data_IF_495522627629
#
_entry.id   IF_495522627629
#
_cell.length_a   1.000
_cell.length_b   1.000
_cell.length_c   1.000
_cell.angle_alpha   90.00
_cell.angle_beta   90.00
_cell.angle_gamma   90.00
#
_symmetry.space_group_name_H-M   'P 1'
#
loop_
_entity.id
_entity.type
_entity.pdbx_description
1 polymer ?
#
# COMPACT_ATOMS: atom_id res chain seq x y z
N UNK A 1 3.92 -29.04 33.05
CA UNK A 1 4.98 -28.09 32.95
C UNK A 1 6.22 -28.41 31.42
N UNK A 2 6.16 -29.19 30.92
CA UNK A 2 6.88 -29.58 29.38
C UNK A 2 6.34 -28.07 28.28
N UNK A 3 5.48 -27.86 28.67
CA UNK A 3 5.09 -26.65 26.98
C UNK A 3 4.97 -25.17 27.60
N UNK A 4 5.40 -24.91 29.22
CA UNK A 4 5.68 -24.02 29.91
C UNK A 4 7.18 -23.62 29.82
N UNK A 5 7.63 -24.23 30.03
CA UNK A 5 9.03 -24.32 29.71
C UNK A 5 9.87 -24.32 28.59
N UNK A 6 9.24 -24.90 27.37
CA UNK A 6 9.60 -24.51 25.52
C UNK A 6 8.71 -23.22 25.79
N UNK A 7 7.71 -22.94 26.41
CA UNK A 7 7.55 -21.45 26.17
C UNK A 7 8.30 -20.66 26.41
N UNK A 8 9.05 -20.41 27.61
CA UNK A 8 9.84 -19.63 27.95
C UNK A 8 11.48 -19.74 27.05
N UNK A 9 11.44 -20.60 26.61
CA UNK A 9 12.94 -21.14 25.71
C UNK A 9 12.54 -20.52 24.36
N UNK A 10 11.37 -20.17 23.89
CA UNK A 10 11.53 -19.51 22.70
C UNK A 10 11.00 -20.43 21.55
N UNK A 11 11.01 -21.69 21.91
CA UNK A 11 10.82 -22.92 21.04
C UNK A 11 9.79 -23.40 19.92
N UNK A 12 9.37 -23.56 18.72
CA UNK A 12 8.42 -23.78 18.31
C UNK A 12 6.94 -24.48 19.03
N UNK A 13 6.08 -24.17 18.49
CA UNK A 13 5.31 -25.33 18.66
C UNK A 13 5.51 -26.88 18.58
N UNK A 14 5.62 -27.88 18.74
CA UNK A 14 6.39 -29.25 18.58
C UNK A 14 4.97 -30.04 17.87
N UNK A 15 5.70 -30.66 16.66
CA UNK A 15 4.24 -31.74 16.27
C UNK A 15 3.50 -31.00 14.79
N UNK A 16 4.08 -29.99 13.88
CA UNK A 16 2.99 -29.90 12.87
C UNK A 16 4.30 -30.40 11.75
N UNK A 17 3.76 -29.88 10.55
CA UNK A 17 4.27 -30.28 8.96
C UNK A 17 5.45 -28.91 9.10
N UNK A 18 6.43 -29.10 8.61
CA UNK A 18 7.20 -27.92 8.80
C UNK A 18 7.02 -26.75 7.80
N UNK A 19 7.73 -25.82 8.17
CA UNK A 19 6.93 -24.61 7.68
C UNK A 19 8.01 -24.22 6.48
N UNK A 20 7.08 -23.82 5.31
CA UNK A 20 7.64 -23.40 4.17
C UNK A 20 8.70 -22.30 4.48
N UNK A 21 9.80 -22.05 4.15
CA UNK A 21 11.04 -21.44 4.03
C UNK A 21 12.20 -21.56 5.50
N UNK A 22 11.31 -23.47 6.39
CA UNK A 22 12.30 -23.35 7.52
C UNK A 22 12.36 -24.96 7.32
N UNK A 23 13.39 -25.04 7.57
CA UNK A 23 13.72 -26.67 8.23
C UNK A 23 13.08 -27.08 9.60
N UNK A 24 12.73 -28.16 9.23
CA UNK A 24 11.86 -28.65 10.50
C UNK A 24 12.12 -28.70 11.93
N UNK A 25 10.67 -27.84 12.49
CA UNK A 25 11.25 -27.21 14.14
C UNK A 25 11.72 -25.74 13.70
N UNK A 26 11.48 -25.35 12.79
CA UNK A 26 12.23 -23.74 12.39
C UNK A 26 13.52 -23.96 12.67
N UNK A 27 14.57 -24.53 12.79
CA UNK A 27 15.99 -24.64 13.21
C UNK A 27 16.69 -24.04 12.72
N UNK A 28 16.34 -23.65 11.16
CA UNK A 28 17.07 -22.32 10.30
C UNK A 28 16.18 -22.29 9.25
N UNK A 29 16.61 -21.10 8.54
CA UNK A 29 16.16 -20.77 7.03
C UNK A 29 16.36 -21.91 6.02
N UNK A 30 15.35 -22.03 5.38
CA UNK A 30 16.16 -22.85 3.93
C UNK A 30 16.21 -21.24 2.96
N UNK A 31 17.58 -20.96 2.42
CA UNK A 31 17.82 -19.61 1.83
C UNK A 31 16.63 -19.83 0.72
N UNK A 32 16.67 -21.06 -0.50
CA UNK A 32 15.54 -20.79 -1.30
C UNK A 32 14.03 -20.36 -0.98
N UNK A 33 13.88 -21.09 -0.01
CA UNK A 33 12.21 -21.16 0.36
C UNK A 33 11.74 -19.62 0.90
N UNK A 34 12.85 -18.88 1.68
CA UNK A 34 12.54 -18.19 2.35
C UNK A 34 12.58 -16.71 1.82
N UNK A 35 13.82 -16.93 0.88
CA UNK A 35 13.33 -15.81 -0.59
C UNK A 35 12.19 -15.60 -1.24
N UNK A 36 11.79 -16.92 -1.20
CA UNK A 36 10.36 -16.43 -1.74
C UNK A 36 9.32 -16.45 -0.96
N UNK A 37 9.14 -16.77 0.41
CA UNK A 37 8.30 -15.68 1.42
C UNK A 37 8.92 -14.54 1.47
N UNK A 38 9.95 -14.06 1.13
CA UNK A 38 9.94 -12.31 0.99
C UNK A 38 9.44 -11.61 -0.31
N UNK A 39 9.45 -12.37 -1.21
CA UNK A 39 8.82 -11.86 -2.46
C UNK A 39 7.43 -11.46 -2.33
N UNK A 40 6.70 -12.54 -1.28
CA UNK A 40 5.69 -13.05 -1.88
C UNK A 40 5.37 -11.93 -0.51
N UNK A 41 5.29 -11.49 0.35
CA UNK A 41 5.02 -10.24 1.37
C UNK A 41 5.40 -9.36 0.65
N UNK A 42 6.33 -8.78 0.01
CA UNK A 42 6.64 -8.19 -1.05
C UNK A 42 5.74 -7.39 -1.87
N UNK A 43 5.84 -8.55 -2.70
CA UNK A 43 4.83 -8.46 -4.01
C UNK A 43 3.13 -7.97 -3.80
N UNK A 44 2.79 -8.46 -2.60
CA UNK A 44 1.60 -8.08 -1.77
C UNK A 44 0.94 -6.79 -1.74
N UNK A 45 2.67 -6.24 -0.53
CA UNK A 45 2.89 -4.77 -0.39
C UNK A 45 2.77 -3.67 -1.54
N UNK A 46 3.24 -4.08 -2.51
CA UNK A 46 3.04 -3.86 -3.93
C UNK A 46 1.67 -3.66 -4.64
N UNK A 47 0.78 -4.07 -4.11
CA UNK A 47 -0.61 -4.44 -4.52
C UNK A 47 -0.54 -5.66 -5.51
N UNK A 48 0.49 -5.99 -5.54
CA UNK A 48 -0.13 -7.55 -6.20
C UNK A 48 -0.89 -8.71 -5.61
N UNK A 49 -2.12 -9.19 -6.43
CA UNK A 49 -2.63 -10.17 -6.13
C UNK A 49 -2.69 -11.45 -5.35
N UNK A 50 -2.80 -11.86 -4.54
CA UNK A 50 -2.52 -13.60 -3.95
C UNK A 50 -2.57 -14.94 -5.26
N UNK A 51 -3.51 -14.56 -6.31
CA UNK A 51 -3.79 -15.00 -7.56
C UNK A 51 -2.72 -14.76 -8.39
N UNK A 52 -2.36 -13.26 -9.14
CA UNK A 52 -0.97 -13.18 -9.50
C UNK A 52 0.36 -13.62 -9.28
N UNK A 53 0.42 -13.50 -7.86
CA UNK A 53 1.78 -13.99 -6.96
C UNK A 53 1.52 -15.68 -7.22
N UNK A 54 0.16 -16.43 -6.72
CA UNK A 54 0.31 -17.64 -6.86
C UNK A 54 0.82 -18.18 -8.46
N UNK A 55 0.22 -17.82 -8.91
CA UNK A 55 0.35 -18.07 -10.99
C UNK A 55 1.97 -17.78 -11.33
N UNK A 56 2.24 -16.79 -10.88
CA UNK A 56 4.25 -16.82 -11.63
C UNK A 56 4.94 -17.48 -10.24
N UNK A 57 4.49 -18.00 -9.47
CA UNK A 57 5.24 -19.04 -8.26
C UNK A 57 5.28 -20.48 -9.00
N UNK A 58 3.82 -20.75 -9.79
CA UNK A 58 3.64 -21.92 -10.42
C UNK A 58 4.37 -21.80 -11.53
N UNK A 59 3.95 -20.83 -12.66
CA UNK A 59 4.76 -20.83 -13.92
C UNK A 59 6.62 -20.88 -13.95
N UNK A 60 6.66 -20.31 -12.69
CA UNK A 60 8.45 -20.30 -12.55
C UNK A 60 8.61 -22.24 -11.75
N UNK A 61 7.53 -23.17 -11.62
CA UNK A 61 7.67 -24.33 -10.97
C UNK A 61 8.42 -24.38 -9.46
N UNK A 62 8.27 -22.95 -8.75
CA UNK A 62 8.56 -22.97 -7.28
C UNK A 62 7.66 -24.10 -6.50
N UNK A 63 7.70 -25.27 -5.77
CA UNK A 63 6.81 -26.02 -5.54
C UNK A 63 6.97 -25.25 -3.63
N UNK A 64 5.47 -25.73 -3.53
CA UNK A 64 4.82 -25.82 -1.89
C UNK A 64 6.32 -26.94 -1.12
N UNK A 65 6.05 -26.54 0.14
CA UNK A 65 6.98 -27.71 1.17
C UNK A 65 6.27 -28.58 1.12
N UNK A 66 5.48 -28.92 0.84
CA UNK A 66 4.73 -30.24 0.42
C UNK A 66 4.71 -30.87 -1.34
N UNK A 67 5.62 -29.86 -1.98
CA UNK A 67 5.68 -30.50 -3.34
C UNK A 67 4.54 -30.00 -4.53
N UNK A 68 3.31 -29.48 -3.59
CA UNK A 68 2.29 -28.93 -4.27
C UNK A 68 2.50 -27.60 -5.42
N UNK A 69 1.46 -27.25 -5.94
CA UNK A 69 1.19 -26.05 -6.89
C UNK A 69 0.64 -24.90 -5.68
N UNK A 70 1.10 -23.77 -6.02
CA UNK A 70 0.85 -22.61 -4.72
C UNK A 70 -0.89 -22.40 -5.28
N UNK A 71 -1.48 -22.00 -4.66
CA UNK A 71 -3.16 -21.64 -4.07
C UNK A 71 -3.01 -20.02 -3.74
N UNK A 72 -4.57 -19.58 -4.13
CA UNK A 72 -4.25 -18.15 -3.39
C UNK A 72 -4.32 -18.63 -1.94
N UNK A 73 -5.12 -19.29 -1.34
CA UNK A 73 -5.35 -19.59 0.18
C UNK A 73 -4.10 -19.98 0.51
N UNK A 74 -2.78 -20.76 -0.47
CA UNK A 74 -1.39 -21.10 0.06
C UNK A 74 -0.79 -19.57 0.64
N UNK A 75 -0.82 -18.69 -0.89
CA UNK A 75 -0.02 -17.59 -0.83
C UNK A 75 -0.73 -16.45 0.44
N UNK A 76 -1.84 -16.69 0.82
CA UNK A 76 -2.50 -15.75 1.73
C UNK A 76 -2.50 -16.21 3.58
N UNK A 77 -1.66 -17.86 3.39
CA UNK A 77 -1.30 -18.57 4.60
C UNK A 77 -0.25 -18.00 5.16
N UNK A 78 0.84 -17.83 3.85
CA UNK A 78 1.86 -17.41 4.13
C UNK A 78 1.91 -15.60 4.86
N UNK A 79 1.50 -15.01 4.22
CA UNK A 79 1.02 -13.41 4.70
C UNK A 79 0.89 -13.45 5.78
N UNK A 80 -0.39 -14.22 6.42
CA UNK A 80 -0.96 -14.65 7.77
C UNK A 80 0.04 -15.09 8.90
N UNK A 81 0.73 -15.66 8.74
CA UNK A 81 1.22 -16.54 9.64
C UNK A 81 2.85 -15.77 10.57
N UNK A 82 2.33 -15.37 11.51
CA UNK A 82 3.05 -14.41 12.45
C UNK A 82 4.50 -14.75 12.85
N UNK A 83 4.61 -16.41 12.44
CA UNK A 83 5.71 -16.96 12.28
C UNK A 83 7.39 -16.58 11.55
N UNK A 84 6.80 -15.91 10.07
CA UNK A 84 7.64 -15.38 9.24
C UNK A 84 8.31 -14.08 9.90
N UNK A 85 7.69 -13.09 10.68
CA UNK A 85 8.22 -12.25 11.67
C UNK A 85 8.65 -12.33 12.72
N UNK A 86 9.04 -13.59 13.29
CA UNK A 86 9.57 -14.07 14.29
C UNK A 86 8.54 -14.15 15.53
N UNK A 87 7.51 -13.91 15.37
CA UNK A 87 6.49 -14.05 16.52
C UNK A 87 6.00 -15.23 16.89
N UNK A 88 5.84 -15.99 18.04
CA UNK A 88 5.35 -17.00 18.61
C UNK A 88 3.93 -16.56 19.05
N UNK A 89 3.38 -17.73 18.42
CA UNK A 89 2.23 -17.98 18.98
C UNK A 89 2.11 -18.77 20.58
N UNK A 90 1.39 -18.23 21.73
CA UNK A 90 1.54 -19.24 22.53
C UNK A 90 0.07 -18.98 23.18
N UNK A 91 -0.78 -19.83 23.55
CA UNK A 91 -2.16 -20.45 23.98
C UNK A 91 -2.97 -18.88 22.90
N UNK A 92 -3.32 -19.10 21.91
CA UNK A 92 -3.45 -18.42 21.03
C UNK A 92 -3.47 -16.38 20.71
N UNK A 93 -2.17 -16.60 21.90
CA UNK A 93 -1.80 -14.80 22.18
C UNK A 93 -0.83 -14.41 21.43
N UNK A 94 -0.43 -13.70 20.38
CA UNK A 94 0.81 -12.89 19.96
C UNK A 94 1.26 -11.71 20.69
N UNK A 95 0.89 -11.70 22.08
CA UNK A 95 1.55 -10.27 22.48
C UNK A 95 1.76 -10.71 24.30
N UNK A 96 2.53 -10.71 24.81
CA UNK A 96 2.06 -10.81 25.91
C UNK A 96 1.81 -9.53 27.15
N UNK A 97 1.36 -9.38 28.30
CA UNK A 97 0.81 -8.71 28.94
C UNK A 97 1.48 -7.14 28.94
N UNK A 98 2.54 -7.23 28.77
CA UNK A 98 3.41 -5.81 28.53
C UNK A 98 2.65 -5.05 27.56
N UNK A 99 2.23 -5.77 25.95
CA UNK A 99 2.11 -5.55 24.88
C UNK A 99 3.08 -5.43 23.81
N UNK A 100 4.38 -6.21 24.18
CA UNK A 100 5.09 -6.96 23.73
C UNK A 100 4.93 -8.10 22.81
N UNK A 101 5.38 -7.98 21.68
CA UNK A 101 5.27 -9.50 20.70
C UNK A 101 5.87 -10.77 21.44
N UNK A 102 5.67 -11.63 21.66
CA UNK A 102 5.74 -12.99 22.30
C UNK A 102 6.95 -13.02 20.85
N UNK A 103 8.33 -13.35 21.54
CA UNK A 103 9.16 -14.10 20.13
C UNK A 103 9.36 -14.81 20.00
N UNK A 104 9.74 -15.72 18.81
CA UNK A 104 10.65 -17.00 18.65
C UNK A 104 11.76 -17.06 18.54
N UNK A 105 12.24 -18.22 18.85
CA UNK A 105 13.80 -18.55 19.11
C UNK A 105 14.75 -18.49 17.62
N UNK A 106 13.98 -18.12 16.65
CA UNK A 106 14.00 -18.52 15.33
C UNK A 106 14.69 -17.53 14.66
N UNK A 107 14.96 -17.42 13.57
CA UNK A 107 15.10 -16.28 12.59
C UNK A 107 13.96 -15.80 12.17
N UNK A 108 13.93 -14.38 11.85
CA UNK A 108 12.69 -14.15 11.28
C UNK A 108 12.99 -14.23 9.53
N UNK A 109 11.71 -14.42 8.54
CA UNK A 109 12.20 -14.00 6.90
C UNK A 109 11.69 -12.39 7.12
N UNK A 110 10.72 -11.84 7.64
CA UNK A 110 10.57 -10.61 7.09
C UNK A 110 10.64 -9.75 8.65
N UNK A 111 10.51 -8.39 8.44
CA UNK A 111 10.20 -7.28 9.80
C UNK A 111 8.70 -7.62 10.40
N UNK A 112 8.79 -7.44 11.30
CA UNK A 112 7.36 -7.29 12.39
C UNK A 112 6.62 -6.10 11.65
N UNK A 113 6.94 -5.16 11.43
CA UNK A 113 6.37 -3.73 10.24
C UNK A 113 5.72 -4.40 9.15
N UNK A 114 6.79 -4.92 8.32
CA UNK A 114 5.62 -5.32 7.17
C UNK A 114 4.92 -6.41 7.43
N UNK A 115 5.18 -7.75 8.24
CA UNK A 115 3.81 -8.10 8.73
C UNK A 115 3.08 -7.75 9.15
N UNK A 116 2.48 -6.67 9.93
CA UNK A 116 1.50 -5.73 10.46
C UNK A 116 1.19 -5.22 9.75
N UNK A 117 1.81 -4.48 8.22
CA UNK A 117 1.25 -4.09 7.41
C UNK A 117 0.41 -4.98 5.61
N UNK A 118 1.31 -6.20 6.09
CA UNK A 118 0.57 -6.80 5.49
C UNK A 118 -0.81 -7.65 5.52
N UNK A 119 -1.11 -7.89 7.06
CA UNK A 119 -1.83 -8.24 7.65
C UNK A 119 -3.16 -7.35 7.96
N UNK A 120 -2.49 -5.96 7.67
CA UNK A 120 -3.60 -4.72 7.97
C UNK A 120 -4.10 -4.57 6.40
N UNK A 121 -3.96 -4.74 5.58
CA UNK A 121 -3.98 -4.74 4.27
C UNK A 121 -5.56 -5.69 3.89
N UNK A 122 -4.48 -7.37 4.82
CA UNK A 122 -5.14 -8.62 4.37
C UNK A 122 -6.67 -8.45 5.10
N UNK A 123 -6.74 -8.23 6.34
CA UNK A 123 -7.54 -8.37 7.33
C UNK A 123 -8.96 -7.25 7.23
N UNK A 124 -8.88 -6.64 6.05
CA UNK A 124 -9.77 -5.46 5.35
C UNK A 124 -10.17 -4.18 6.83
N UNK A 125 -9.01 -4.20 7.69
CA UNK A 125 -9.76 -3.49 9.11
C UNK A 125 -8.99 -2.32 8.66
N UNK A 126 -7.50 -2.27 8.10
CA UNK A 126 -7.30 -0.97 7.79
C UNK A 126 -7.96 0.30 6.92
N UNK A 127 -9.20 -0.33 6.58
CA UNK A 127 -10.01 0.70 5.83
C UNK A 127 -11.16 0.26 6.49
N UNK A 128 -11.63 0.09 7.56
CA UNK A 128 -12.86 0.06 8.39
C UNK A 128 -12.62 1.10 9.53
N UNK A 129 -11.43 2.07 10.09
CA UNK A 129 -11.79 2.80 11.35
C UNK A 129 -11.54 3.92 10.26
N UNK A 130 -12.56 4.62 9.63
CA UNK A 130 -13.09 6.26 9.54
C UNK A 130 -14.31 5.83 9.20
N UNK A 131 -15.78 6.14 9.65
CA UNK A 131 -17.03 5.66 9.51
C UNK A 131 -17.98 4.77 10.44
N UNK A 132 -18.31 5.44 11.77
CA UNK A 132 -19.44 4.66 11.78
C UNK A 132 -20.80 5.03 11.60
N UNK A 133 -21.23 3.83 11.69
CA UNK A 133 -22.39 3.44 10.74
C UNK A 133 -22.80 2.31 9.78
N UNK A 134 -24.00 2.00 10.88
CA UNK A 134 -24.49 0.44 10.57
C UNK A 134 -25.22 0.10 9.64
N UNK A 135 -25.18 -0.52 8.22
CA UNK A 135 -26.27 -1.15 8.01
C UNK A 135 -25.55 -2.45 6.93
N UNK A 136 -26.46 -3.63 7.63
CA UNK A 136 -26.17 -5.03 6.39
C UNK A 136 -26.86 -5.20 5.44
N UNK A 137 -26.97 -4.21 4.01
CA UNK A 137 -27.55 -4.65 3.19
C UNK A 137 -27.01 -4.64 2.28
N UNK A 138 -26.34 -5.19 1.21
CA UNK A 138 -26.78 -5.57 0.06
C UNK A 138 -25.29 -4.80 -0.92
N UNK A 139 -24.23 -5.37 -1.31
CA UNK A 139 -24.03 -5.31 -2.96
C UNK A 139 -23.37 -4.27 -3.55
N UNK A 140 -23.10 -3.13 -2.86
CA UNK A 140 -22.66 -1.80 -3.33
C UNK A 140 -21.22 -1.78 -3.53
N UNK A 141 -20.36 -1.94 -4.91
CA UNK A 141 -18.97 -1.96 -4.67
C UNK A 141 -18.76 -0.73 -3.66
N UNK A 142 -17.67 -0.53 -2.73
CA UNK A 142 -17.26 0.62 -1.80
C UNK A 142 -16.61 1.28 -3.10
N UNK A 143 -16.70 2.42 -3.17
CA UNK A 143 -16.26 3.55 -4.42
C UNK A 143 -15.12 3.75 -3.74
N UNK A 144 -13.24 3.08 -4.08
CA UNK A 144 -12.33 3.19 -3.62
C UNK A 144 -11.84 5.19 -3.77
N UNK A 145 -11.95 5.65 -2.83
CA UNK A 145 -10.96 7.00 -3.19
C UNK A 145 -9.97 7.10 -2.96
N UNK A 146 -9.34 7.65 -3.91
CA UNK A 146 -7.87 7.26 -4.84
C UNK A 146 -7.25 8.53 -4.11
N UNK A 147 -5.97 9.14 -3.37
CA UNK A 147 -5.92 9.95 -2.40
C UNK A 147 -4.84 11.34 -3.86
N UNK A 148 -4.28 10.24 -4.44
CA UNK A 148 -3.47 10.76 -5.55
C UNK A 148 -3.86 11.12 -7.16
N UNK A 149 -5.32 10.97 -7.01
CA UNK A 149 -6.21 11.20 -8.29
C UNK A 149 -5.65 12.28 -9.30
N UNK A 150 -4.95 12.64 -10.18
CA UNK A 150 -5.23 13.52 -11.12
C UNK A 150 -3.59 13.97 -10.93
N UNK A 151 -2.82 13.66 -9.50
CA UNK A 151 -1.50 14.24 -9.24
C UNK A 151 -0.35 13.08 -10.03
N UNK A 152 -0.87 11.94 -10.14
CA UNK A 152 -0.01 11.28 -10.29
C UNK A 152 0.16 10.34 -12.36
N UNK A 153 1.77 10.92 -12.81
CA UNK A 153 2.25 10.72 -14.20
C UNK A 153 3.18 9.58 -14.35
N UNK A 154 3.01 8.49 -15.44
CA UNK A 154 4.20 7.41 -15.48
C UNK A 154 5.16 8.35 -16.54
N UNK A 155 6.34 8.14 -15.79
CA UNK A 155 7.93 8.49 -16.44
C UNK A 155 7.89 7.61 -18.01
N UNK A 156 7.26 6.84 -18.72
CA UNK A 156 7.63 5.98 -19.15
C UNK A 156 6.90 7.17 -20.42
N UNK A 157 5.47 6.98 -20.34
CA UNK A 157 4.65 7.53 -21.72
C UNK A 157 4.24 8.78 -21.45
N UNK A 158 4.29 9.53 -20.28
CA UNK A 158 3.81 10.82 -19.88
C UNK A 158 2.22 10.62 -19.37
N UNK A 159 1.46 9.62 -19.77
CA UNK A 159 0.02 9.59 -19.24
C UNK A 159 -0.26 9.30 -17.61
N UNK A 160 -1.37 10.18 -17.59
CA UNK A 160 -2.02 10.11 -16.11
C UNK A 160 -1.92 8.72 -15.39
N UNK A 161 -1.73 8.68 -14.52
CA UNK A 161 -2.17 7.18 -13.74
C UNK A 161 -3.38 7.63 -13.02
N UNK A 162 -4.79 6.33 -12.82
CA UNK A 162 -5.53 6.03 -12.54
C UNK A 162 -5.89 5.23 -11.63
N UNK A 163 -7.00 5.32 -10.84
CA UNK A 163 -6.97 4.25 -9.78
C UNK A 163 -7.75 3.04 -10.98
N UNK A 164 -7.63 2.32 -10.22
CA UNK A 164 -8.10 0.59 -10.64
C UNK A 164 -7.67 -0.54 -9.66
N UNK A 165 -9.12 -1.05 -9.67
CA UNK A 165 -9.25 -2.75 -8.98
C UNK A 165 -8.79 -3.85 -9.50
N UNK A 166 -7.26 -4.44 -8.93
CA UNK A 166 -7.26 -5.85 -9.95
C UNK A 166 -7.19 -7.00 -8.50
N UNK A 167 -8.05 -7.76 -8.99
CA UNK A 167 -8.26 -9.24 -7.68
C UNK A 167 -8.66 -8.58 -6.82
N UNK A 168 -9.53 -7.19 -6.46
CA UNK A 168 -9.85 -6.71 -5.30
C UNK A 168 -8.69 -6.12 -4.22
N UNK A 169 -7.68 -5.44 -5.05
CA UNK A 169 -6.35 -4.48 -4.62
C UNK A 169 -6.58 -3.06 -5.73
N UNK A 170 -6.65 -2.38 -4.60
CA UNK A 170 -6.46 -0.67 -5.07
C UNK A 170 -5.15 -0.37 -5.70
N UNK A 171 -5.28 0.03 -6.94
CA UNK A 171 -3.88 0.07 -8.01
C UNK A 171 -4.13 1.81 -8.26
N UNK A 172 -2.90 2.18 -8.75
CA UNK A 172 -2.71 3.12 -9.62
C UNK A 172 -2.18 2.66 -11.23
N UNK A 173 -2.83 2.80 -12.54
CA UNK A 173 -2.34 2.34 -13.32
C UNK A 173 -2.22 3.23 -14.35
N UNK A 174 -1.27 2.92 -15.34
CA UNK A 174 -1.23 3.75 -16.31
C UNK A 174 -2.45 3.82 -17.16
N UNK A 175 -3.04 5.44 -18.08
CA UNK A 175 -4.37 5.57 -18.33
C UNK A 175 -4.14 4.95 -19.69
N UNK A 176 -2.73 4.83 -20.38
CA UNK A 176 -2.43 4.09 -21.89
C UNK A 176 -2.52 2.79 -21.60
N UNK A 177 -2.94 2.04 -20.47
CA UNK A 177 -3.05 0.40 -20.89
C UNK A 177 -4.35 0.24 -21.43
N UNK A 178 -5.16 0.72 -22.14
CA UNK A 178 -5.86 0.52 -22.78
C UNK A 178 -5.93 1.14 -24.05
N UNK A 179 -4.90 1.77 -24.22
CA UNK A 179 -4.60 2.49 -25.53
C UNK A 179 -3.89 0.63 -26.54
N UNK A 180 -3.81 1.19 -28.12
CA UNK A 180 -3.38 0.84 -28.91
C UNK A 180 -1.98 0.25 -28.94
N UNK A 181 -1.17 -0.73 -29.04
CA UNK A 181 0.39 -0.88 -29.57
C UNK A 181 0.81 0.20 -30.97
N UNK A 182 1.94 0.96 -30.24
CA UNK A 182 2.71 0.11 -29.02
C UNK A 182 2.64 1.63 -28.03
N UNK A 183 1.34 2.07 -27.75
CA UNK A 183 1.18 3.29 -27.17
C UNK A 183 1.33 2.53 -25.54
N UNK A 184 0.68 0.96 -25.48
CA UNK A 184 0.16 0.25 -24.59
C UNK A 184 1.00 0.04 -22.93
N UNK A 185 1.10 0.68 -22.50
CA UNK A 185 2.08 0.55 -20.98
C UNK A 185 1.43 -0.02 -20.00
N UNK A 186 1.76 -0.67 -19.57
CA UNK A 186 1.04 -1.58 -18.65
C UNK A 186 1.85 -1.56 -17.07
N UNK A 187 2.30 0.07 -16.59
CA UNK A 187 2.86 0.60 -15.57
C UNK A 187 1.51 0.67 -14.24
N UNK A 188 2.09 -0.47 -13.00
CA UNK A 188 0.73 -0.07 -11.79
C UNK A 188 2.21 -0.29 -10.62
N UNK A 189 1.03 0.82 -9.62
CA UNK A 189 1.68 0.67 -8.61
C UNK A 189 0.68 0.55 -7.22
N UNK A 190 1.18 -0.15 -6.20
CA UNK A 190 -0.28 -0.34 -5.50
C UNK A 190 -0.36 0.85 -4.79
N UNK A 191 -1.32 1.18 -4.56
CA UNK A 191 -2.35 2.46 -4.19
C UNK A 191 -1.58 2.53 -2.28
N UNK A 192 -2.16 1.86 -1.65
CA UNK A 192 -1.93 1.63 0.03
C UNK A 192 -0.55 2.19 0.03
N UNK A 193 0.67 1.24 -0.17
CA UNK A 193 2.22 1.83 -0.41
C UNK A 193 2.62 3.10 -1.15
N UNK A 194 1.71 3.22 -1.83
CA UNK A 194 2.17 4.81 -2.53
C UNK A 194 1.31 5.40 -2.01
N UNK A 195 0.20 5.72 -1.91
CA UNK A 195 -0.04 6.61 -1.11
C UNK A 195 0.41 6.91 0.14
N UNK A 196 0.97 6.10 1.28
CA UNK A 196 1.31 5.77 2.28
C UNK A 196 2.69 6.58 2.25
N UNK A 197 3.85 6.38 1.00
CA UNK A 197 4.92 6.85 0.91
C UNK A 197 5.21 8.44 0.68
N UNK A 198 3.66 8.79 -0.43
CA UNK A 198 3.54 10.30 -0.23
C UNK A 198 3.24 10.98 0.77
N UNK A 199 2.40 10.49 1.90
CA UNK A 199 1.84 10.90 3.10
C UNK A 199 2.50 11.25 4.12
N UNK A 200 3.52 10.03 4.01
CA UNK A 200 4.54 10.75 4.79
C UNK A 200 5.75 11.26 3.87
N UNK A 201 6.31 12.04 2.99
CA UNK A 201 6.69 13.00 2.36
C UNK A 201 6.01 14.05 2.77
N UNK A 202 4.66 14.22 2.74
CA UNK A 202 3.99 15.13 3.27
C UNK A 202 3.94 15.38 4.42
N UNK A 203 4.12 14.72 5.37
CA UNK A 203 4.05 15.01 6.72
C UNK A 203 5.33 15.72 7.29
N UNK A 204 6.88 15.31 6.71
CA UNK A 204 8.33 15.42 6.82
C UNK A 204 8.21 17.12 6.11
N UNK A 205 7.72 17.45 5.11
CA UNK A 205 7.47 18.50 4.61
C UNK A 205 6.53 19.71 5.35
N UNK A 206 5.60 19.03 6.03
CA UNK A 206 5.18 19.87 7.33
C UNK A 206 5.84 20.23 8.22
N UNK A 207 6.27 19.53 8.75
CA UNK A 207 7.00 19.53 10.06
C UNK A 207 8.19 20.32 9.87
N UNK A 208 8.91 20.26 8.81
CA UNK A 208 9.51 21.44 8.61
C UNK A 208 9.01 22.84 7.98
N UNK A 209 8.10 22.70 7.99
CA UNK A 209 7.46 24.20 7.43
C UNK A 209 7.53 25.53 7.85
N UNK A 210 7.84 26.20 7.27
CA UNK A 210 8.30 27.49 7.78
C UNK A 210 6.88 28.42 7.19
N UNK A 211 6.06 28.98 7.73
CA UNK A 211 5.24 29.97 7.45
C UNK A 211 5.57 31.23 6.84
N UNK A 212 6.75 31.76 6.88
CA UNK A 212 7.11 32.32 5.85
C UNK A 212 7.07 32.02 4.34
N UNK A 213 7.06 30.95 4.28
CA UNK A 213 7.41 30.16 2.71
C UNK A 213 5.81 30.52 1.93
N UNK A 214 4.98 30.90 2.29
CA UNK A 214 3.53 31.04 1.65
C UNK A 214 3.39 32.71 0.80
N UNK A 215 4.58 33.81 1.15
CA UNK A 215 4.60 34.33 0.29
C UNK A 215 5.15 34.59 -0.97
N UNK A 216 4.17 34.36 -1.96
CA UNK A 216 4.59 34.88 -3.42
C UNK A 216 4.46 33.62 -4.32
N UNK A 217 3.40 33.35 -4.55
CA UNK A 217 3.45 32.10 -5.52
C UNK A 217 2.43 32.35 -6.52
N UNK A 218 2.50 32.51 -8.02
CA UNK A 218 1.08 32.62 -9.25
C UNK A 218 0.66 31.61 -9.11
N UNK A 219 -1.17 31.54 -8.86
CA UNK A 219 -1.76 30.60 -9.40
C UNK A 219 -1.61 30.02 -10.61
N UNK A 220 -1.03 28.62 -10.97
CA UNK A 220 -0.54 27.89 -12.29
C UNK A 220 -1.45 26.96 -12.05
N UNK A 221 -2.46 27.56 -13.29
CA UNK A 221 -2.97 26.31 -14.01
C UNK A 221 -2.71 25.46 -15.09
N UNK A 222 -1.98 24.37 -15.13
CA UNK A 222 -2.06 23.55 -15.97
C UNK A 222 -3.10 23.02 -16.64
N UNK A 223 -3.43 23.73 -18.31
CA UNK A 223 -4.73 22.33 -18.54
C UNK A 223 -3.78 21.91 -19.41
N UNK A 224 -4.41 20.32 -19.05
CA UNK A 224 -3.79 19.02 -19.66
C UNK A 224 -4.65 19.15 -21.55
N UNK A 225 -3.81 18.94 -22.41
CA UNK A 225 -4.59 18.39 -23.50
C UNK A 225 -4.47 17.01 -23.92
N UNK A 226 -6.14 16.87 -24.19
CA UNK A 226 -5.99 15.64 -24.56
C UNK A 226 -5.95 13.95 -23.51
N UNK A 227 -7.27 13.44 -23.25
CA UNK A 227 -7.96 12.24 -23.18
C UNK A 227 -9.00 11.75 -22.44
N UNK A 228 -9.57 11.18 -23.48
CA UNK A 228 -10.87 11.24 -23.48
C UNK A 228 -11.54 10.25 -22.06
N UNK A 229 -12.57 10.97 -21.54
CA UNK A 229 -13.25 10.95 -20.03
C UNK A 229 -13.84 9.39 -21.00
N UNK A 230 -13.53 8.47 -19.90
CA UNK A 230 -14.65 7.19 -20.36
C UNK A 230 -16.29 8.20 -19.54
N UNK A 231 -17.17 8.32 -20.08
CA UNK A 231 -18.60 8.83 -19.03
C UNK A 231 -18.97 7.33 -18.92
N UNK A 232 -18.63 7.61 -17.10
CA UNK A 232 -20.03 6.11 -16.84
C UNK A 232 -21.25 6.84 -16.05
N UNK A 233 -22.22 6.22 -16.52
CA UNK A 233 -23.45 7.19 -16.81
C UNK A 233 -24.38 6.58 -15.76
N UNK A 234 -23.76 6.36 -14.44
CA UNK A 234 -24.91 6.23 -13.31
C UNK A 234 -23.73 6.66 -12.08
N UNK A 235 -24.10 8.32 -11.95
CA UNK A 235 -23.38 8.92 -10.94
C UNK A 235 -24.36 9.91 -9.72
N UNK A 236 -24.18 8.86 -8.37
CA UNK A 236 -25.28 9.87 -7.24
C UNK A 236 -24.24 11.19 -7.31
N UNK A 237 -25.34 12.36 -6.57
CA UNK A 237 -25.00 13.49 -6.12
C UNK A 237 -25.05 13.77 -4.72
N UNK A 238 -23.30 13.80 -4.42
CA UNK A 238 -22.56 14.10 -3.62
C UNK A 238 -21.27 15.00 -3.97
N UNK A 239 -21.38 15.80 -2.56
CA UNK A 239 -20.38 17.35 -2.62
C UNK A 239 -18.92 16.37 -3.34
N UNK A 240 -18.58 15.11 -2.68
CA UNK A 240 -17.01 14.78 -3.33
C UNK A 240 -17.17 14.22 -4.39
N UNK A 241 -18.00 13.82 -4.82
CA UNK A 241 -17.91 13.09 -6.30
C UNK A 241 -17.87 14.23 -7.37
N UNK A 242 -18.46 15.72 -7.10
CA UNK A 242 -18.37 16.42 -7.91
C UNK A 242 -17.08 17.45 -8.04
N UNK A 243 -16.56 17.26 -6.61
CA UNK A 243 -15.15 17.91 -6.21
C UNK A 243 -14.06 16.87 -7.09
N UNK A 244 -14.37 15.25 -6.87
CA UNK A 244 -13.39 14.33 -7.95
C UNK A 244 -13.33 14.70 -9.38
N UNK A 245 -14.34 15.03 -9.80
CA UNK A 245 -15.10 14.99 -11.41
C UNK A 245 -14.18 16.53 -11.31
N UNK A 246 -14.16 17.20 -10.70
CA UNK A 246 -13.62 18.47 -11.33
C UNK A 246 -11.72 18.33 -10.95
N UNK A 247 -11.25 17.80 -10.15
CA UNK A 247 -9.79 16.93 -10.30
C UNK A 247 -9.41 16.14 -11.43
N UNK A 248 -10.29 15.38 -12.02
CA UNK A 248 -10.43 14.88 -12.92
C UNK A 248 -10.47 15.37 -14.47
N UNK A 249 -11.68 16.51 -14.36
CA UNK A 249 -11.40 17.34 -15.46
C UNK A 249 -10.30 18.19 -15.75
N UNK A 250 -9.29 18.18 -15.15
CA UNK A 250 -7.75 18.42 -15.33
C UNK A 250 -7.64 19.62 -14.68
N UNK A 251 -8.39 20.38 -13.74
CA UNK A 251 -8.07 21.56 -13.28
C UNK A 251 -7.29 21.52 -11.86
N UNK A 252 -6.10 21.23 -11.61
CA UNK A 252 -5.02 21.39 -10.77
C UNK A 252 -4.97 22.80 -10.00
N UNK A 253 -5.87 23.36 -9.17
CA UNK A 253 -5.87 24.70 -8.14
C UNK A 253 -4.85 24.16 -7.22
N UNK A 254 -4.19 25.18 -7.14
CA UNK A 254 -2.94 25.77 -5.93
C UNK A 254 -4.19 26.70 -4.96
N UNK A 255 -4.52 26.59 -4.06
CA UNK A 255 -5.14 27.41 -3.40
C UNK A 255 -4.04 27.58 -1.99
N UNK A 256 -4.44 28.69 -1.92
CA UNK A 256 -3.35 28.73 -0.49
C UNK A 256 -4.14 28.81 0.61
N UNK A 257 -5.76 28.68 0.53
CA UNK A 257 -6.83 28.01 1.45
C UNK A 257 -6.47 26.01 1.31
N UNK A 258 -6.03 25.49 1.16
CA UNK A 258 -5.44 24.58 0.91
C UNK A 258 -4.73 23.72 2.77
N UNK A 259 -3.48 25.27 2.61
CA UNK A 259 -3.29 24.65 4.10
C UNK A 259 -3.79 25.55 5.66
N UNK A 260 -4.98 26.40 4.96
CA UNK A 260 -5.64 27.01 6.20
C UNK A 260 -5.91 25.83 7.53
N UNK A 261 -5.24 26.05 8.65
CA UNK A 261 -5.91 25.17 9.57
C UNK A 261 -5.50 23.72 9.47
N UNK A 262 -4.23 23.97 8.75
CA UNK A 262 -3.22 22.36 8.87
C UNK A 262 -2.09 22.73 9.72
N UNK A 263 -1.91 22.27 10.73
CA UNK A 263 -0.98 21.85 12.02
C UNK A 263 0.17 21.73 11.30
N UNK A 264 1.59 22.60 11.64
CA UNK A 264 2.79 21.92 11.11
C UNK A 264 3.83 22.29 12.36
N UNK A 265 4.95 21.75 11.68
CA UNK A 265 5.73 21.74 13.02
C UNK A 265 5.85 20.15 13.73
N UNK A 266 6.10 20.08 15.01
CA UNK A 266 6.34 18.57 15.24
C UNK A 266 5.48 17.98 15.68
N UNK A 267 3.60 19.32 15.51
CA UNK A 267 2.41 18.14 15.54
C UNK A 267 2.28 17.16 14.59
N UNK A 268 2.61 18.04 13.27
CA UNK A 268 1.82 17.69 12.06
C UNK A 268 1.72 15.91 11.63
N UNK A 269 2.80 14.92 12.12
CA UNK A 269 2.31 13.84 11.96
C UNK A 269 1.62 13.10 12.74
N UNK A 270 0.81 13.72 13.59
CA UNK A 270 0.27 13.26 14.76
C UNK A 270 -1.06 13.69 14.32
N UNK A 271 -1.63 15.19 13.40
CA UNK A 271 -2.76 15.51 13.03
C UNK A 271 -3.01 14.85 11.60
N UNK A 272 -2.08 14.94 11.02
CA UNK A 272 -2.30 14.17 9.30
C UNK A 272 -3.66 13.21 9.39
N UNK A 273 -2.88 11.89 9.95
CA UNK A 273 -4.26 11.32 10.26
C UNK A 273 -5.42 10.95 10.18
N UNK A 274 -5.77 12.14 11.44
CA UNK A 274 -6.73 12.80 11.22
C UNK A 274 -8.04 13.77 10.41
N UNK A 275 -7.15 14.17 9.80
CA UNK A 275 -7.65 14.86 8.31
C UNK A 275 -8.45 14.27 7.46
N UNK A 276 -9.63 14.61 6.73
CA UNK A 276 -10.62 14.17 5.98
C UNK A 276 -9.28 13.67 5.25
N UNK A 277 -10.18 13.19 3.94
CA UNK A 277 -9.19 12.15 2.89
C UNK A 277 -9.54 13.70 1.59
N UNK A 278 -10.35 14.66 1.43
CA UNK A 278 -10.41 15.99 1.08
C UNK A 278 -9.67 16.77 1.26
N UNK A 279 -9.07 16.78 2.88
CA UNK A 279 -8.43 17.63 2.97
C UNK A 279 -7.14 17.51 2.52
N UNK A 280 -6.47 16.14 3.38
CA UNK A 280 -4.98 15.55 2.99
C UNK A 280 -5.07 15.74 1.55
N UNK A 281 -5.53 15.24 0.07
CA UNK A 281 -5.98 15.11 -1.42
C UNK A 281 -5.72 17.13 -1.85
N UNK A 282 -6.07 18.22 -1.32
CA UNK A 282 -6.07 19.64 -1.06
C UNK A 282 -4.27 19.70 -0.87
N UNK A 283 -3.64 19.69 0.19
CA UNK A 283 -2.82 19.31 1.01
C UNK A 283 -1.64 18.98 0.06
N UNK A 284 -1.87 18.09 -0.55
CA UNK A 284 -0.95 17.07 -1.34
C UNK A 284 -0.76 17.61 -2.96
N UNK A 285 -1.88 18.78 -2.95
CA UNK A 285 -1.78 19.41 -4.67
C UNK A 285 -1.51 20.54 -4.61
N UNK A 286 -0.93 21.01 -2.94
CA UNK A 286 -0.41 22.05 -3.01
C UNK A 286 0.62 21.89 -2.70
N UNK A 287 1.45 20.43 -2.07
CA UNK A 287 2.72 20.77 -2.06
C UNK A 287 3.38 20.09 -3.06
N UNK A 288 2.42 19.33 -4.42
CA UNK A 288 3.54 18.73 -5.04
C UNK A 288 2.47 18.88 -6.46
N UNK A 289 3.55 19.63 -7.56
CA UNK A 289 3.23 19.64 -8.67
C UNK A 289 2.49 18.41 -9.63
N UNK A 290 3.00 17.43 -9.64
CA UNK A 290 2.88 15.88 -10.57
C UNK A 290 3.96 15.19 -9.39
N UNK A 291 3.32 13.89 -9.35
CA UNK A 291 4.54 12.70 -8.71
C UNK A 291 4.54 11.62 -10.06
N UNK A 292 5.86 11.48 -9.94
CA UNK A 292 6.26 10.51 -11.17
C UNK A 292 6.11 9.11 -10.83
N UNK A 293 6.07 8.68 -11.65
CA UNK A 293 6.09 6.77 -11.73
C UNK A 293 7.19 5.90 -12.69
N UNK A 294 8.27 5.83 -12.05
CA UNK A 294 9.55 5.29 -13.26
C UNK A 294 9.31 3.49 -13.53
N UNK A 295 10.15 2.75 -13.85
CA UNK A 295 10.06 1.82 -14.26
C UNK A 295 10.44 0.84 -12.50
N UNK A 296 10.32 -0.22 -12.64
CA UNK A 296 10.75 -1.25 -11.61
C UNK A 296 12.03 -1.25 -11.54
N UNK A 297 12.84 -0.88 -10.65
CA UNK A 297 14.37 -0.46 -10.54
C UNK A 297 14.98 -1.70 -9.56
N UNK A 298 13.93 -2.30 -8.86
CA UNK A 298 14.39 -3.38 -7.97
C UNK A 298 13.57 -4.72 -8.04
N UNK A 299 14.33 -6.11 -7.69
CA UNK A 299 13.95 -7.13 -8.22
C UNK A 299 12.55 -7.54 -7.61
N UNK A 300 12.09 -8.14 -8.19
CA UNK A 300 10.22 -8.30 -7.16
C UNK A 300 10.32 -8.41 -6.35
N UNK A 301 9.48 -8.03 -5.60
CA UNK A 301 9.30 -7.74 -4.29
C UNK A 301 9.84 -7.15 -3.43
N UNK A 302 10.16 -5.58 -3.10
CA UNK A 302 10.60 -4.84 -2.56
C UNK A 302 9.53 -3.63 -2.89
N UNK A 303 8.78 -3.26 -2.26
CA UNK A 303 8.27 -1.68 -2.68
C UNK A 303 9.10 -0.61 -3.01
N UNK A 304 9.55 -0.41 -4.38
CA UNK A 304 10.26 0.39 -4.82
C UNK A 304 9.87 2.09 -4.97
N UNK A 305 10.80 2.28 -3.38
CA UNK A 305 10.17 3.97 -3.27
C UNK A 305 11.60 4.84 -4.89
N UNK A 306 12.46 4.15 -4.71
CA UNK A 306 13.57 5.40 -6.47
C UNK A 306 12.70 5.21 -7.41
N UNK A 307 12.11 4.64 -7.76
CA UNK A 307 10.76 4.74 -8.64
C UNK A 307 10.03 6.25 -8.55
N UNK A 308 9.73 6.39 -7.62
CA UNK A 308 8.97 7.31 -7.20
C UNK A 308 10.02 8.55 -7.40
N UNK A 309 9.16 10.01 -8.38
CA UNK A 309 9.89 11.34 -8.29
C UNK A 309 8.56 12.16 -7.41
N UNK A 310 8.68 12.33 -6.08
CA UNK A 310 7.66 13.73 -5.99
C UNK A 310 8.52 14.81 -6.40
N UNK A 311 7.57 15.41 -7.29
CA UNK A 311 8.21 16.99 -8.02
C UNK A 311 7.06 18.36 -7.27
N UNK A 312 7.76 18.49 -6.06
CA UNK A 312 7.72 19.62 -5.27
C UNK A 312 6.97 20.96 -6.44
N UNK A 313 5.72 22.17 -5.78
CA UNK A 313 6.03 23.05 -6.88
C UNK A 313 7.40 24.16 -5.97
N UNK A 314 7.36 24.65 -6.74
CA UNK A 314 8.81 25.98 -6.52
C UNK A 314 8.48 26.85 -5.18
N UNK A 315 8.28 26.63 -3.91
CA UNK A 315 7.73 27.14 -2.83
C UNK A 315 8.66 28.22 -2.48
#
# INVERSE_FOLDING_TARGET
>A
AAHRDAAAAGRPHGGGRRAFGYEAGMRALIPAESKVVREIFARFLEGETLRAIALDLNGRQVPTALGSAWTVGGVARILDAPRYAGIRVFRGQLRAEDGSYLRGAWEPCISIEDWERARTLRSGRGFRQAGDGNDPGRGGQQRHDYLLTGLVECMACGHSMVGSVVGGYRMYACASTRGTPPEQCARSIGAASFEGHVEQDAIRVLEEWDAARVVSLPMIGHRRSGGAAAMDADRPDSADAAFYDALHAGVVVRSASAMDGIVTGAGAGLHWPRLPLRRRAEVLRFLYTVIRVGPKTTSRGVFDTARIALVPHQL
#
